data_IF_829394035820
#
_entry.id   IF_829394035820
#
_cell.length_a   1.000
_cell.length_b   1.000
_cell.length_c   1.000
_cell.angle_alpha   90.00
_cell.angle_beta   90.00
_cell.angle_gamma   90.00
#
_symmetry.space_group_name_H-M   'P 1'
#
loop_
_entity.id
_entity.type
_entity.pdbx_description
1 polymer ?
#
# COMPACT_ATOMS: atom_id res chain seq x y z
N UNK A 1 30.31 -6.05 -28.44
CA UNK A 1 30.75 -4.90 -27.70
C UNK A 1 29.95 -4.28 -27.17
N UNK A 2 29.04 -4.81 -26.07
CA UNK A 2 28.34 -3.55 -25.22
C UNK A 2 28.96 -2.40 -24.71
N UNK A 3 28.14 -1.19 -24.66
CA UNK A 3 28.72 -0.15 -24.03
C UNK A 3 28.74 0.15 -22.57
N UNK A 4 29.60 -0.43 -21.90
CA UNK A 4 29.19 -0.61 -20.41
C UNK A 4 29.72 0.87 -19.70
N UNK A 5 28.58 1.69 -18.73
CA UNK A 5 28.79 2.56 -18.30
C UNK A 5 29.13 2.44 -16.90
N UNK A 6 30.58 2.79 -16.44
CA UNK A 6 30.81 2.79 -14.95
C UNK A 6 29.86 3.86 -13.92
N UNK A 7 28.62 3.26 -12.64
CA UNK A 7 28.23 3.96 -12.16
C UNK A 7 28.91 3.38 -10.60
N UNK A 8 28.13 4.39 -9.42
CA UNK A 8 28.54 4.67 -8.40
C UNK A 8 27.32 4.71 -7.63
N UNK A 9 26.98 3.06 -6.74
CA UNK A 9 25.69 3.50 -6.22
C UNK A 9 25.92 3.61 -4.47
N UNK A 10 25.11 3.84 -3.69
CA UNK A 10 25.39 4.10 -2.03
C UNK A 10 24.36 2.66 -1.75
N UNK A 11 24.69 1.71 -0.95
CA UNK A 11 24.10 0.88 -1.04
C UNK A 11 24.15 0.63 1.08
N UNK A 12 23.56 0.10 1.73
CA UNK A 12 23.13 -0.23 3.13
C UNK A 12 24.40 -1.54 2.93
N UNK A 13 25.30 -1.50 4.00
CA UNK A 13 26.08 -2.51 4.34
C UNK A 13 25.88 -4.09 3.95
N UNK A 14 24.95 -4.29 4.80
CA UNK A 14 24.04 -5.35 4.73
C UNK A 14 23.69 -6.10 3.48
N UNK A 15 23.16 -4.86 2.64
CA UNK A 15 22.51 -5.22 1.23
C UNK A 15 23.78 -5.23 0.49
N UNK A 16 24.94 -4.80 0.51
CA UNK A 16 26.21 -4.70 -0.17
C UNK A 16 26.95 -6.12 -0.18
N UNK A 17 26.87 -6.39 1.19
CA UNK A 17 27.30 -7.98 1.90
C UNK A 17 26.51 -8.75 1.18
N UNK A 18 24.84 -8.90 1.21
CA UNK A 18 24.03 -9.93 0.08
C UNK A 18 24.48 -10.20 -0.93
N UNK A 19 24.58 -8.71 -1.77
CA UNK A 19 25.21 -8.42 -2.87
C UNK A 19 26.25 -9.16 -3.50
N UNK A 20 27.03 -9.08 -2.41
CA UNK A 20 28.68 -9.82 -2.69
C UNK A 20 28.96 -11.25 -2.51
N UNK A 21 27.93 -11.84 -1.54
CA UNK A 21 27.97 -13.30 -1.29
C UNK A 21 27.52 -13.91 -2.77
N UNK A 22 25.80 -13.63 -2.89
CA UNK A 22 25.21 -14.08 -4.14
C UNK A 22 25.95 -13.80 -5.63
N UNK A 23 26.70 -12.90 -5.90
CA UNK A 23 28.05 -12.84 -6.77
C UNK A 23 28.62 -14.21 -6.65
N UNK A 24 28.92 -14.34 -5.64
CA UNK A 24 30.24 -15.61 -5.39
C UNK A 24 29.73 -16.52 -5.53
N UNK A 25 28.19 -16.60 -4.83
CA UNK A 25 27.50 -18.42 -4.68
C UNK A 25 27.21 -18.54 -6.65
N UNK A 26 26.59 -17.12 -7.66
CA UNK A 26 26.41 -17.75 -8.91
C UNK A 26 27.98 -17.65 -9.68
N UNK A 27 29.11 -17.05 -9.36
CA UNK A 27 30.08 -16.88 -10.38
C UNK A 27 29.98 -15.74 -10.84
N UNK A 28 29.22 -14.80 -10.86
CA UNK A 28 28.72 -13.86 -11.77
C UNK A 28 29.43 -12.52 -10.99
N UNK A 29 29.65 -11.74 -11.99
CA UNK A 29 30.08 -10.40 -11.32
C UNK A 29 28.35 -9.56 -10.89
N UNK A 30 28.91 -8.92 -9.95
CA UNK A 30 27.83 -8.11 -8.93
C UNK A 30 27.27 -7.18 -9.65
N UNK A 31 27.83 -6.47 -10.99
CA UNK A 31 26.59 -6.13 -12.11
C UNK A 31 26.05 -6.36 -12.66
N UNK A 32 26.29 -7.94 -13.01
CA UNK A 32 25.43 -8.36 -13.60
C UNK A 32 24.05 -8.61 -12.89
N UNK A 33 24.12 -9.08 -11.46
CA UNK A 33 22.84 -9.18 -11.24
C UNK A 33 22.29 -7.64 -10.50
N UNK A 34 22.89 -6.88 -10.57
CA UNK A 34 22.48 -5.51 -10.50
C UNK A 34 21.61 -4.46 -10.99
N UNK A 35 22.09 -5.23 -12.50
CA UNK A 35 21.52 -5.27 -13.77
C UNK A 35 20.19 -5.86 -14.30
N UNK A 36 20.38 -7.26 -13.63
CA UNK A 36 18.84 -7.90 -13.92
C UNK A 36 17.94 -7.21 -12.63
N UNK A 37 18.17 -7.32 -11.61
CA UNK A 37 17.48 -6.16 -10.62
C UNK A 37 16.79 -4.94 -10.95
N UNK A 38 17.65 -4.04 -11.41
CA UNK A 38 17.44 -2.96 -11.96
C UNK A 38 16.07 -2.77 -13.62
N UNK A 39 16.71 -3.98 -14.22
CA UNK A 39 15.94 -4.12 -15.33
C UNK A 39 14.44 -4.57 -15.24
N UNK A 40 14.39 -5.42 -13.75
CA UNK A 40 13.11 -6.09 -13.42
C UNK A 40 12.03 -5.20 -12.62
N UNK A 41 12.56 -4.34 -11.48
CA UNK A 41 11.89 -3.33 -11.18
C UNK A 41 11.70 -2.33 -12.16
N UNK A 42 11.95 -1.96 -13.45
CA UNK A 42 11.78 -0.68 -14.41
C UNK A 42 10.57 -1.92 -15.16
N UNK A 43 10.92 -2.88 -15.22
CA UNK A 43 9.72 -3.99 -16.01
C UNK A 43 8.42 -3.75 -15.56
N UNK A 44 8.50 -4.50 -14.24
CA UNK A 44 7.70 -4.53 -13.26
C UNK A 44 7.60 -3.79 -11.98
N UNK A 45 6.96 -2.35 -11.87
CA UNK A 45 7.00 -1.62 -11.09
C UNK A 45 6.24 -1.93 -10.30
N UNK A 46 4.90 -2.01 -10.37
CA UNK A 46 3.96 -2.41 -9.57
C UNK A 46 3.65 -3.23 -9.06
N UNK A 47 4.32 -4.68 -9.52
CA UNK A 47 4.97 -5.84 -8.34
C UNK A 47 6.01 -5.55 -7.05
N UNK A 48 7.11 -4.50 -7.17
CA UNK A 48 7.57 -3.91 -6.22
C UNK A 48 6.94 -3.14 -5.58
N UNK A 49 6.20 -2.25 -5.58
CA UNK A 49 5.05 -1.01 -5.01
C UNK A 49 4.10 -2.25 -4.44
N UNK A 50 3.91 -3.04 -4.54
CA UNK A 50 2.73 -4.30 -3.99
C UNK A 50 3.29 -4.97 -2.61
N UNK A 51 4.63 -5.15 -2.76
CA UNK A 51 5.62 -5.46 -1.58
C UNK A 51 5.79 -4.17 -0.89
N UNK A 52 6.38 -3.16 -1.53
CA UNK A 52 6.53 -1.93 -0.23
C UNK A 52 5.20 -1.86 0.39
N UNK A 53 4.03 -1.63 0.06
CA UNK A 53 2.55 -1.21 0.30
C UNK A 53 1.90 -2.00 0.96
N UNK A 54 2.98 -3.33 1.66
CA UNK A 54 2.19 -4.26 2.72
C UNK A 54 1.32 -3.31 3.90
N UNK A 55 1.78 -2.46 4.22
CA UNK A 55 0.88 -1.38 4.95
C UNK A 55 -0.34 -0.75 4.44
N UNK A 56 -1.22 -1.23 4.32
CA UNK A 56 -2.95 -0.68 3.14
C UNK A 56 -3.55 -1.13 2.95
N UNK A 57 -3.05 -2.71 2.44
CA UNK A 57 -3.75 -3.58 1.48
C UNK A 57 -4.49 -4.36 1.76
N UNK A 58 -5.42 -3.93 3.31
CA UNK A 58 -6.43 -5.13 3.43
C UNK A 58 -7.86 -4.50 2.97
N UNK A 59 -8.02 -3.55 2.11
CA UNK A 59 -9.51 -3.27 1.30
C UNK A 59 -9.12 -3.75 -0.28
N UNK A 60 -8.37 -4.07 -0.55
CA UNK A 60 -8.29 -4.27 -1.90
C UNK A 60 -9.32 -5.84 -2.23
N UNK A 61 -9.94 -4.72 -3.54
CA UNK A 61 -11.13 -5.84 -3.84
C UNK A 61 -10.57 -6.52 -5.18
N UNK A 62 -11.10 -7.41 -5.55
CA UNK A 62 -10.41 -8.25 -6.86
C UNK A 62 -11.49 -8.77 -7.42
N UNK A 63 -11.92 -9.04 -8.36
CA UNK A 63 -13.00 -9.67 -9.21
C UNK A 63 -12.50 -11.10 -9.19
N UNK A 64 -13.85 -12.27 -8.51
CA UNK A 64 -13.20 -13.56 -9.30
C UNK A 64 -14.29 -13.72 -10.26
N UNK A 65 -13.11 -14.27 -11.71
CA UNK A 65 -13.72 -14.97 -12.89
C UNK A 65 -14.37 -15.62 -12.63
N UNK A 66 -14.54 -16.79 -12.03
CA UNK A 66 -15.42 -17.86 -11.56
C UNK A 66 -17.06 -18.30 -10.99
N UNK A 67 -16.78 -16.83 -10.15
CA UNK A 67 -18.18 -16.14 -9.55
C UNK A 67 -19.11 -15.04 -9.37
N UNK A 68 -17.85 -14.30 -10.16
CA UNK A 68 -18.38 -12.78 -10.29
C UNK A 68 -18.78 -12.06 -9.50
N UNK A 69 -17.68 -12.63 -8.30
CA UNK A 69 -17.97 -11.70 -6.66
C UNK A 69 -16.68 -11.35 -6.78
N UNK A 70 -16.73 -9.90 -5.94
CA UNK A 70 -15.95 -8.86 -5.51
C UNK A 70 -15.17 -9.65 -3.71
N UNK A 71 -14.00 -9.98 -4.01
CA UNK A 71 -13.28 -10.85 -3.17
C UNK A 71 -12.07 -9.72 -2.44
N UNK A 72 -11.90 -10.11 -1.02
CA UNK A 72 -11.19 -9.42 -0.17
C UNK A 72 -9.81 -10.43 0.48
N UNK A 73 -9.27 -10.26 0.44
CA UNK A 73 -7.81 -10.75 0.37
C UNK A 73 -7.60 -10.39 2.32
N UNK A 74 -7.98 -11.26 3.73
CA UNK A 74 -7.91 -10.78 4.99
C UNK A 74 -7.10 -12.02 5.16
N UNK A 75 -6.07 -11.95 6.29
CA UNK A 75 -5.23 -12.88 6.77
C UNK A 75 -4.61 -13.88 6.40
N UNK A 76 -4.37 -13.76 5.19
CA UNK A 76 -4.17 -14.65 3.71
C UNK A 76 -5.12 -15.63 3.13
N UNK A 77 -6.23 -15.48 3.68
CA UNK A 77 -7.74 -16.02 3.01
C UNK A 77 -8.42 -15.02 1.92
N UNK A 78 -9.18 -15.75 0.70
CA UNK A 78 -10.37 -15.21 0.29
C UNK A 78 -11.80 -15.09 1.06
N UNK A 79 -12.25 -13.53 1.51
CA UNK A 79 -13.26 -13.59 1.45
C UNK A 79 -14.41 -13.21 0.91
N UNK A 80 -15.10 -13.49 0.34
CA UNK A 80 -16.28 -12.80 -0.50
C UNK A 80 -16.85 -11.60 0.50
N UNK A 81 -17.13 -10.77 -0.28
CA UNK A 81 -17.64 -9.45 0.47
C UNK A 81 -19.16 -9.13 -0.48
N UNK A 82 -19.92 -10.45 -1.13
CA UNK A 82 -21.34 -10.95 -1.62
C UNK A 82 -22.36 -10.79 -0.28
N UNK A 83 -21.88 -11.01 0.74
CA UNK A 83 -22.83 -10.85 2.37
C UNK A 83 -22.47 -10.30 3.04
N UNK A 84 -22.01 -9.12 2.58
CA UNK A 84 -21.96 -8.05 3.72
C UNK A 84 -22.97 -6.76 3.36
N UNK A 85 -23.79 -6.76 4.27
CA UNK A 85 -24.82 -5.49 4.65
C UNK A 85 -24.25 -4.35 3.81
N UNK A 86 -24.29 -4.21 2.85
CA UNK A 86 -23.77 -3.12 2.27
C UNK A 86 -25.26 -1.56 1.90
N UNK A 87 -24.44 -0.43 2.46
CA UNK A 87 -25.32 0.21 2.99
C UNK A 87 -26.46 -0.10 4.04
N UNK A 88 -26.26 0.67 5.61
CA UNK A 88 -27.39 0.76 6.30
C UNK A 88 -28.61 1.93 5.52
N UNK A 89 -29.59 1.63 5.34
CA UNK A 89 -30.59 2.49 4.64
C UNK A 89 -30.75 3.45 6.14
N UNK A 90 -29.96 5.32 5.60
CA UNK A 90 -30.44 5.93 6.20
C UNK A 90 -31.61 6.22 7.52
N UNK A 91 -32.71 5.35 7.20
CA UNK A 91 -34.05 5.58 7.64
C UNK A 91 -33.53 4.47 9.21
N UNK A 92 -32.75 3.79 9.78
CA UNK A 92 -32.82 3.17 10.79
C UNK A 92 -31.38 3.70 12.02
N UNK A 93 -30.91 5.03 11.58
CA UNK A 93 -30.50 5.43 12.49
C UNK A 93 -31.39 6.61 13.70
N UNK A 94 -31.12 5.83 14.66
CA UNK A 94 -31.76 6.97 15.38
C UNK A 94 -30.84 8.09 16.07
N UNK A 95 -30.74 9.06 15.63
CA UNK A 95 -30.28 10.61 15.48
C UNK A 95 -31.07 10.89 16.03
N UNK A 96 -30.99 11.19 17.55
CA UNK A 96 -31.94 12.39 18.23
C UNK A 96 -31.40 13.63 17.66
N UNK A 97 -32.76 13.74 16.64
CA UNK A 97 -32.00 15.33 16.26
C UNK A 97 -32.05 16.49 18.28
N UNK A 98 -31.14 17.02 18.02
CA UNK A 98 -30.32 17.64 19.25
C UNK A 98 -32.51 18.85 18.93
N UNK A 99 -33.05 18.62 19.95
CA UNK A 99 -34.25 19.60 20.51
C UNK A 99 -33.28 21.44 20.28
N UNK A 100 -33.65 21.95 19.66
CA UNK A 100 -33.95 23.65 19.41
C UNK A 100 -33.65 23.72 20.88
N UNK A 101 -32.29 24.04 21.46
CA UNK A 101 -32.14 24.82 22.60
C UNK A 101 -32.03 26.19 22.08
N UNK A 102 -33.80 27.02 22.32
CA UNK A 102 -33.22 28.46 22.56
C UNK A 102 -32.65 29.41 23.36
N UNK A 103 -31.72 29.93 22.16
CA UNK A 103 -31.05 31.13 22.84
C UNK A 103 -30.88 31.34 24.43
N UNK A 104 -29.84 30.80 25.16
CA UNK A 104 -29.19 31.33 25.94
C UNK A 104 -27.68 31.15 26.03
N UNK A 105 -27.33 32.75 25.27
CA UNK A 105 -26.01 34.07 25.91
C UNK A 105 -25.03 32.95 25.31
N UNK A 106 -24.94 33.41 23.90
CA UNK A 106 -23.20 33.54 23.37
C UNK A 106 -21.90 33.77 24.04
N UNK A 107 -21.08 33.36 24.73
CA UNK A 107 -19.90 33.75 24.99
C UNK A 107 -18.77 32.63 23.50
N UNK A 108 -18.46 33.81 22.82
CA UNK A 108 -17.65 33.21 21.71
C UNK A 108 -16.22 33.29 22.62
N UNK A 109 -15.93 31.57 22.56
CA UNK A 109 -14.59 31.59 22.76
C UNK A 109 -13.96 30.82 21.46
N UNK A 110 -13.18 31.72 20.64
CA UNK A 110 -12.48 31.69 19.32
C UNK A 110 -11.31 31.07 19.81
N UNK A 111 -11.10 30.00 19.41
CA UNK A 111 -9.98 29.08 19.65
C UNK A 111 -9.50 29.42 17.85
N UNK A 112 -8.34 29.60 18.15
CA UNK A 112 -8.43 29.57 16.24
C UNK A 112 -7.33 28.29 15.96
N UNK A 113 -7.86 27.69 14.72
CA UNK A 113 -7.22 26.01 14.36
C UNK A 113 -5.86 26.41 13.54
N UNK A 114 -4.50 26.46 13.98
CA UNK A 114 -3.44 26.66 13.32
C UNK A 114 -3.36 25.36 12.13
N UNK A 115 -2.55 25.55 11.12
CA UNK A 115 -2.73 24.72 9.81
C UNK A 115 -1.19 24.32 10.31
N UNK A 116 -1.38 22.86 9.83
CA UNK A 116 -0.63 22.21 9.53
C UNK A 116 0.68 22.24 9.10
#
# INVERSE_FOLDING_TARGET
>A
MQNKQKVTLYLPPELHRKLKIKAAVESEPMSSIAERAIVFYLTNPELVDEVETSYGQTHRVYSCPDCSSSIVMKEGELTSLREQPSVLSDDELPVQSVRDVESTTAQSGEEELVPC
#
